data_IF_467569108988
#
_entry.id   IF_467569108988
#
_cell.length_a   1.000
_cell.length_b   1.000
_cell.length_c   1.000
_cell.angle_alpha   90.00
_cell.angle_beta   90.00
_cell.angle_gamma   90.00
#
_symmetry.space_group_name_H-M   'P 1'
#
loop_
_entity.id
_entity.type
_entity.pdbx_description
1 polymer ?
#
# COMPACT_ATOMS: atom_id res chain seq x y z
N UNK A 1 -34.47 -13.94 -18.77
CA UNK A 1 -34.30 -12.57 -17.76
C UNK A 1 -32.87 -12.49 -17.40
N UNK A 2 -32.49 -11.37 -16.69
CA UNK A 2 -30.81 -10.82 -16.86
C UNK A 2 -30.23 -11.98 -15.99
N UNK A 3 -28.89 -11.65 -15.56
CA UNK A 3 -27.60 -12.60 -15.60
C UNK A 3 -27.36 -12.26 -14.09
N UNK A 4 -25.74 -12.79 -13.73
CA UNK A 4 -24.63 -12.27 -13.23
C UNK A 4 -23.78 -13.34 -13.75
N UNK A 5 -22.54 -13.01 -14.53
CA UNK A 5 -20.99 -12.83 -14.50
C UNK A 5 -20.70 -12.97 -13.04
N UNK A 6 -19.96 -13.75 -12.84
CA UNK A 6 -19.40 -13.56 -11.65
C UNK A 6 -17.99 -14.44 -11.87
N UNK A 7 -17.30 -13.33 -12.34
CA UNK A 7 -15.15 -13.87 -12.84
C UNK A 7 -14.94 -12.23 -12.54
N UNK A 8 -14.19 -12.29 -11.28
CA UNK A 8 -12.97 -10.95 -10.59
C UNK A 8 -12.31 -11.12 -11.51
N UNK A 9 -11.69 -10.30 -11.93
CA UNK A 9 -10.70 -9.76 -13.06
C UNK A 9 -9.46 -9.56 -11.77
N UNK A 10 -9.00 -10.71 -12.55
CA UNK A 10 -7.63 -11.42 -12.65
C UNK A 10 -6.47 -9.51 -11.91
N UNK A 11 -6.29 -9.77 -10.40
CA UNK A 11 -5.14 -8.72 -10.15
C UNK A 11 -4.18 -9.62 -10.11
N UNK A 12 -3.26 -9.00 -11.58
CA UNK A 12 -1.51 -9.59 -11.93
C UNK A 12 -0.88 -9.35 -10.49
N UNK A 13 -0.35 -10.51 -9.65
CA UNK A 13 0.52 -10.62 -8.85
C UNK A 13 1.93 -10.00 -9.82
N UNK A 14 3.13 -9.06 -9.29
CA UNK A 14 4.07 -8.93 -10.10
C UNK A 14 4.94 -10.37 -9.86
N UNK A 15 5.78 -10.95 -10.85
CA UNK A 15 6.40 -11.81 -10.33
C UNK A 15 7.61 -11.62 -9.72
N UNK A 16 8.19 -12.36 -9.16
CA UNK A 16 9.42 -11.85 -8.14
C UNK A 16 10.63 -11.22 -8.98
N UNK A 17 10.98 -10.12 -8.77
CA UNK A 17 12.05 -9.34 -9.30
C UNK A 17 13.09 -9.62 -8.05
N UNK A 18 13.65 -10.39 -8.83
CA UNK A 18 15.47 -10.72 -8.37
C UNK A 18 16.06 -9.37 -7.70
N UNK A 19 16.34 -9.76 -6.41
CA UNK A 19 17.57 -8.70 -5.80
C UNK A 19 17.12 -7.39 -5.66
N UNK A 20 16.58 -6.44 -6.96
CA UNK A 20 16.15 -5.34 -6.59
C UNK A 20 14.76 -4.83 -6.11
N UNK A 21 14.68 -3.47 -5.51
CA UNK A 21 13.68 -2.47 -5.03
C UNK A 21 12.92 -2.94 -5.91
N UNK A 22 11.77 -3.08 -5.42
CA UNK A 22 10.45 -3.13 -7.11
C UNK A 22 10.55 -1.43 -7.00
N UNK A 23 10.09 -1.16 -8.07
CA UNK A 23 9.96 0.99 -8.38
C UNK A 23 8.63 1.41 -7.39
N UNK A 24 7.89 0.23 -6.76
CA UNK A 24 7.04 0.68 -5.92
C UNK A 24 7.74 0.64 -4.53
N UNK A 25 8.15 0.17 -3.91
CA UNK A 25 9.02 -0.10 -2.67
C UNK A 25 10.05 1.09 -2.65
N UNK A 26 10.57 1.30 -4.13
CA UNK A 26 11.69 2.93 -4.24
C UNK A 26 10.97 3.88 -3.74
N UNK A 27 9.45 3.53 -4.20
CA UNK A 27 8.86 4.90 -4.35
C UNK A 27 8.16 5.12 -2.52
N UNK A 28 7.97 4.02 -2.19
CA UNK A 28 7.40 3.90 -0.58
C UNK A 28 8.26 4.33 0.15
N UNK A 29 9.33 3.78 -0.14
CA UNK A 29 10.74 3.93 0.70
C UNK A 29 11.07 5.83 0.97
N UNK A 30 11.30 6.17 -0.34
CA UNK A 30 11.13 7.40 -0.39
C UNK A 30 9.91 8.51 0.08
N UNK A 31 9.18 8.18 0.02
CA UNK A 31 8.13 8.90 1.12
C UNK A 31 8.07 9.02 2.26
N UNK A 32 7.96 7.21 2.68
CA UNK A 32 8.99 7.31 3.91
C UNK A 32 9.60 7.78 4.49
N UNK A 33 10.80 7.91 4.02
CA UNK A 33 12.09 8.86 4.27
C UNK A 33 11.51 10.40 4.34
N UNK A 34 10.68 10.39 3.73
CA UNK A 34 9.81 12.19 3.66
C UNK A 34 9.13 12.34 5.40
N UNK A 35 8.60 11.34 5.96
CA UNK A 35 7.52 10.99 7.02
C UNK A 35 7.88 10.04 8.08
N UNK A 36 9.51 10.55 8.57
CA UNK A 36 10.14 8.92 9.39
C UNK A 36 8.75 8.46 10.55
N UNK A 37 8.18 9.65 11.31
CA UNK A 37 8.00 9.19 12.61
C UNK A 37 6.06 9.10 12.37
N UNK A 38 5.37 8.72 11.25
CA UNK A 38 4.05 8.77 10.93
C UNK A 38 3.89 6.88 10.08
N UNK A 39 2.74 6.27 10.67
CA UNK A 39 2.52 5.43 9.70
C UNK A 39 2.09 5.65 8.24
N UNK A 40 2.61 5.32 7.74
CA UNK A 40 2.22 5.30 5.71
C UNK A 40 1.31 4.81 5.29
N UNK A 41 -0.17 5.00 5.13
CA UNK A 41 -0.98 4.76 4.63
C UNK A 41 -1.21 4.51 3.11
N UNK A 42 -0.15 4.05 2.14
CA UNK A 42 -0.21 4.39 0.98
C UNK A 42 -0.96 3.29 0.16
N UNK A 43 -2.30 4.53 -0.58
CA UNK A 43 -3.05 3.96 -1.05
C UNK A 43 -2.08 2.80 -2.57
N UNK A 44 -3.01 2.05 -2.78
CA UNK A 44 -3.02 0.79 -3.93
C UNK A 44 -4.43 0.73 -4.38
N UNK A 45 -4.36 1.45 -5.73
CA UNK A 45 -6.22 0.82 -6.03
C UNK A 45 -7.48 1.06 -4.88
N UNK A 46 -8.11 0.01 -4.02
CA UNK A 46 -8.95 -0.05 -3.06
C UNK A 46 -8.50 0.03 -1.72
N UNK A 47 -6.91 -0.38 -1.56
CA UNK A 47 -6.72 -0.97 -0.13
C UNK A 47 -5.24 0.32 0.28
N UNK A 48 -5.39 0.63 1.20
CA UNK A 48 -3.98 1.69 1.94
C UNK A 48 -2.97 0.17 2.58
N UNK A 49 -2.54 -0.17 1.86
CA UNK A 49 -1.09 -0.63 2.39
C UNK A 49 -0.19 -0.52 3.19
N UNK A 50 0.26 -0.58 4.08
CA UNK A 50 1.40 -0.84 4.88
C UNK A 50 2.48 -1.58 4.74
N UNK A 51 4.05 -0.95 4.98
CA UNK A 51 5.09 -2.01 4.80
C UNK A 51 6.06 -2.27 5.84
N UNK A 52 6.75 -2.81 5.82
CA UNK A 52 7.66 -2.80 6.73
C UNK A 52 7.43 -2.73 8.35
N UNK A 53 7.92 -2.08 9.46
CA UNK A 53 7.68 -1.74 10.71
C UNK A 53 6.48 -1.41 10.97
N UNK A 54 6.15 -0.50 10.05
CA UNK A 54 4.77 0.44 10.18
C UNK A 54 3.50 -0.58 9.81
N UNK A 55 3.71 -1.68 9.22
CA UNK A 55 2.76 -2.61 8.95
C UNK A 55 2.77 -3.47 10.45
N UNK A 56 3.77 -3.65 10.55
CA UNK A 56 4.12 -4.76 12.53
C UNK A 56 3.16 -3.81 13.44
N UNK A 57 3.20 -2.34 13.40
CA UNK A 57 2.49 -1.33 14.64
C UNK A 57 1.60 -1.39 14.18
N UNK A 58 0.87 -1.08 12.73
CA UNK A 58 -0.87 -1.29 12.59
C UNK A 58 -1.75 -2.43 12.84
N UNK A 59 -0.65 -3.30 12.49
CA UNK A 59 -1.53 -4.62 12.87
C UNK A 59 -1.50 -4.69 13.92
N UNK A 60 -1.06 -4.80 15.02
CA UNK A 60 -0.88 -4.65 16.37
C UNK A 60 -1.98 -3.52 16.93
N UNK A 61 -1.67 -2.27 16.32
CA UNK A 61 -2.77 -1.42 17.42
C UNK A 61 -4.66 -1.32 17.06
N UNK A 62 -4.54 -1.61 15.16
CA UNK A 62 -5.73 -2.12 14.33
C UNK A 62 -6.14 -3.83 15.01
N UNK A 63 -5.63 -4.36 15.11
CA UNK A 63 -5.96 -6.11 15.32
C UNK A 63 -6.51 -6.54 14.06
N UNK A 64 -5.44 -6.00 12.93
CA UNK A 64 -5.42 -6.49 11.69
C UNK A 64 -4.46 -7.28 11.27
N UNK A 65 -5.10 -8.55 10.12
CA UNK A 65 -3.99 -9.21 9.58
C UNK A 65 -2.78 -8.74 9.24
N UNK A 66 -1.41 -8.81 9.67
CA UNK A 66 -0.21 -9.04 9.47
C UNK A 66 0.40 -9.99 7.95
N UNK A 67 0.27 -9.89 7.03
CA UNK A 67 0.78 -10.52 6.01
C UNK A 67 2.20 -10.19 5.47
N UNK A 68 2.64 -10.92 4.44
CA UNK A 68 4.22 -10.50 3.78
C UNK A 68 3.89 -10.41 2.56
N UNK A 69 4.56 -9.83 1.71
CA UNK A 69 4.77 -9.29 0.24
C UNK A 69 6.22 -9.83 -0.12
N UNK A 70 6.30 -10.87 -0.87
CA UNK A 70 7.68 -11.07 -1.28
C UNK A 70 8.84 -10.68 -0.50
N UNK A 71 9.94 -10.57 -0.87
CA UNK A 71 10.57 -10.61 -0.42
C UNK A 71 12.07 -9.40 -0.60
N UNK A 72 12.37 -8.88 0.39
CA UNK A 72 13.48 -7.50 -0.12
C UNK A 72 14.59 -7.21 0.90
N UNK A 73 15.54 -7.60 -0.30
CA UNK A 73 16.94 -7.98 0.74
C UNK A 73 17.09 -9.35 1.23
N UNK A 74 16.69 -10.26 0.80
CA UNK A 74 16.55 -11.72 1.14
C UNK A 74 15.36 -11.73 2.48
N UNK A 75 15.07 -11.13 3.37
CA UNK A 75 13.94 -10.87 3.91
C UNK A 75 12.46 -10.32 3.80
N UNK A 76 11.78 -11.38 4.24
CA UNK A 76 10.02 -11.17 4.03
C UNK A 76 9.96 -9.49 4.55
N UNK A 77 8.78 -9.46 3.75
CA UNK A 77 8.27 -7.92 3.76
C UNK A 77 7.27 -7.85 4.34
N UNK A 78 6.91 -7.52 5.76
CA UNK A 78 5.94 -7.68 6.68
C UNK A 78 4.98 -6.37 5.70
N UNK A 79 3.69 -6.63 5.41
CA UNK A 79 2.41 -5.86 5.25
C UNK A 79 0.95 -6.30 5.64
N UNK A 80 0.01 -5.14 6.01
CA UNK A 80 -0.71 -5.23 6.41
C UNK A 80 -1.20 -4.08 5.31
N UNK A 81 -3.30 -4.44 4.96
CA UNK A 81 -3.98 -3.50 4.75
C UNK A 81 -5.24 -3.62 5.25
N UNK A 82 -5.60 -1.89 4.76
CA UNK A 82 -6.58 -1.44 5.30
C UNK A 82 -7.65 -1.28 3.88
N UNK A 83 -8.90 -1.48 4.00
CA UNK A 83 -10.01 -0.89 2.58
C UNK A 83 -9.99 0.34 2.67
N UNK A 84 -10.30 0.92 1.64
CA UNK A 84 -10.45 2.47 1.62
C UNK A 84 -11.69 2.97 2.10
N UNK A 85 -12.71 2.25 1.37
CA UNK A 85 -13.97 2.45 2.17
C UNK A 85 -14.24 2.46 3.39
N UNK A 86 -13.59 2.06 4.23
CA UNK A 86 -13.46 1.47 5.76
C UNK A 86 -12.02 2.62 6.74
N UNK A 87 -11.42 2.78 5.78
CA UNK A 87 -10.26 3.91 6.35
C UNK A 87 -10.18 4.54 7.10
N UNK A 88 -11.23 5.80 7.33
CA UNK A 88 -11.80 6.35 8.13
C UNK A 88 -11.81 6.48 9.79
N UNK A 89 -12.62 5.29 10.04
CA UNK A 89 -12.50 4.28 11.11
C UNK A 89 -11.53 3.72 11.69
N UNK A 90 -10.08 3.03 10.67
CA UNK A 90 -8.86 2.49 10.87
C UNK A 90 -8.19 3.87 11.98
N UNK A 91 -7.94 4.86 10.62
CA UNK A 91 -7.21 6.05 11.02
C UNK A 91 -7.26 7.02 12.04
N UNK A 92 -9.21 6.80 12.47
CA UNK A 92 -9.54 7.35 13.65
C UNK A 92 -8.80 6.66 14.62
N UNK A 93 -8.71 5.11 14.84
CA UNK A 93 -8.36 4.24 16.09
C UNK A 93 -6.56 4.64 16.33
N UNK A 94 -5.81 4.45 15.07
CA UNK A 94 -4.75 4.81 15.08
C UNK A 94 -4.37 6.02 15.36
N UNK A 95 -4.57 7.25 14.72
CA UNK A 95 -4.81 8.66 15.55
C UNK A 95 -5.10 8.51 17.44
N UNK A 96 -6.05 7.80 18.14
CA UNK A 96 -6.60 8.03 18.86
C UNK A 96 -5.92 7.45 19.87
N UNK A 97 -4.91 6.35 19.35
CA UNK A 97 -3.76 5.51 20.31
C UNK A 97 -2.54 6.30 19.97
N UNK A 98 -2.15 7.54 19.58
CA UNK A 98 -1.15 8.74 19.24
C UNK A 98 -0.60 8.35 18.09
N UNK A 99 -0.73 7.30 17.46
CA UNK A 99 0.17 7.80 16.52
C UNK A 99 -0.29 8.74 15.45
N UNK A 100 1.27 9.07 14.16
CA UNK A 100 1.07 10.16 13.33
C UNK A 100 0.32 9.22 12.39
N UNK A 101 -0.43 9.92 11.36
CA UNK A 101 -0.75 9.10 10.01
C UNK A 101 -0.19 9.84 8.97
N UNK A 102 0.25 9.28 7.68
CA UNK A 102 0.62 9.92 6.23
C UNK A 102 -0.09 9.30 5.53
N UNK A 103 -1.14 9.83 4.90
CA UNK A 103 -1.73 9.23 4.17
C UNK A 103 -1.41 9.70 2.27
N UNK A 104 -1.27 8.22 1.62
CA UNK A 104 -0.63 8.68 0.18
C UNK A 104 -1.48 8.50 -0.45
N UNK A 105 -1.84 9.56 -1.37
CA UNK A 105 -2.78 9.13 -2.18
C UNK A 105 -1.89 9.06 -3.48
N UNK A 106 -2.86 8.38 -4.31
CA UNK A 106 -2.54 8.38 -6.04
C UNK A 106 -3.14 9.35 -6.71
N UNK A 107 -2.34 10.11 -7.22
CA UNK A 107 -2.45 11.35 -8.09
C UNK A 107 -2.33 11.42 -9.33
N UNK A 108 -2.38 10.41 -10.18
CA UNK A 108 -2.29 9.94 -10.97
C UNK A 108 -2.47 8.60 -11.61
N UNK A 109 -3.91 8.72 -12.38
CA UNK A 109 -4.69 7.32 -12.62
C UNK A 109 -3.37 5.89 -13.37
N UNK A 110 -4.06 4.68 -13.15
CA UNK A 110 -3.08 3.47 -13.51
C UNK A 110 -2.75 3.32 -14.82
N UNK A 111 -4.31 3.81 -15.23
CA UNK A 111 -4.47 3.94 -17.42
C UNK A 111 -3.41 5.19 -17.77
N UNK A 112 -3.25 6.18 -17.40
CA UNK A 112 -2.55 7.44 -17.49
C UNK A 112 -1.29 6.57 -17.36
N UNK A 113 -0.74 6.05 -16.54
CA UNK A 113 0.36 6.19 -15.51
C UNK A 113 1.19 4.55 -16.64
N UNK A 114 0.33 4.15 -17.07
CA UNK A 114 0.49 2.63 -17.98
C UNK A 114 0.96 2.91 -19.45
N UNK A 115 -0.06 4.35 -19.58
CA UNK A 115 0.40 5.14 -21.09
C UNK A 115 1.49 5.66 -21.12
N UNK A 116 2.66 6.22 -20.25
CA UNK A 116 3.65 7.11 -20.09
C UNK A 116 4.69 5.82 -20.32
N UNK A 117 4.34 4.53 -19.93
CA UNK A 117 5.69 3.50 -20.47
C UNK A 117 5.08 2.66 -19.10
N UNK A 118 5.48 1.18 -19.61
CA UNK A 118 5.02 -0.19 -18.92
C UNK A 118 6.07 0.05 -17.80
N UNK A 119 6.98 0.61 -17.63
CA UNK A 119 8.01 1.07 -16.61
C UNK A 119 7.33 1.96 -15.62
N UNK A 120 6.48 2.94 -15.82
CA UNK A 120 6.02 4.06 -15.33
C UNK A 120 5.60 4.34 -13.95
N UNK A 121 5.62 4.29 -12.84
CA UNK A 121 4.79 4.42 -11.79
C UNK A 121 3.90 5.34 -11.44
N UNK A 122 2.89 5.00 -10.55
CA UNK A 122 1.86 6.57 -10.36
C UNK A 122 2.42 6.62 -9.79
N UNK A 123 2.07 8.33 -10.36
CA UNK A 123 2.47 9.03 -9.14
C UNK A 123 1.67 9.42 -7.97
N UNK A 124 2.66 9.65 -6.70
CA UNK A 124 1.64 9.78 -5.10
C UNK A 124 2.21 10.86 -4.50
N UNK A 125 1.38 11.53 -3.69
CA UNK A 125 1.99 12.70 -2.77
C UNK A 125 1.05 12.24 -1.43
N UNK A 126 1.81 13.05 -0.17
CA UNK A 126 1.42 13.01 1.26
C UNK A 126 -0.02 13.98 1.15
N UNK A 127 -1.08 13.35 1.60
CA UNK A 127 -1.80 14.64 1.88
C UNK A 127 -2.41 14.69 3.07
#
# INVERSE_FOLDING_TARGET
HMPTDNDAPDTMAPAPALGGVTPLMEQYIEIKAANPDSLLFYRMGDFYELFFDDAEKASRALGIVLTRRGKHQGHDIPMCGVPVHAADDYLQKVIAQGFRVAVCEQTEDPAEAKKRGSKSVVRRDVV
#
